data_IF_335002201408
#
_entry.id   IF_335002201408
#
_cell.length_a   1.000
_cell.length_b   1.000
_cell.length_c   1.000
_cell.angle_alpha   90.00
_cell.angle_beta   90.00
_cell.angle_gamma   90.00
#
_symmetry.space_group_name_H-M   'P 1'
#
loop_
_entity.id
_entity.type
_entity.pdbx_description
1 polymer ?
#
# COMPACT_ATOMS: atom_id res chain seq x y z
N UNK A 1 -0.14 3.34 -7.72
CA UNK A 1 0.44 2.83 -8.31
C UNK A 1 1.62 3.46 -9.18
N UNK A 2 0.91 4.19 -10.24
CA UNK A 2 1.82 4.66 -11.26
C UNK A 2 2.84 5.80 -10.21
N UNK A 3 2.74 6.36 -9.68
CA UNK A 3 3.72 7.23 -8.83
C UNK A 3 4.94 6.20 -7.98
N UNK A 4 4.58 5.26 -7.18
CA UNK A 4 5.49 4.11 -6.86
C UNK A 4 6.31 3.52 -8.08
N UNK A 5 6.03 2.79 -8.96
CA UNK A 5 6.81 2.76 -10.86
C UNK A 5 7.39 3.87 -10.97
N UNK A 6 7.07 5.21 -11.35
CA UNK A 6 7.83 6.05 -11.82
C UNK A 6 9.08 6.72 -10.96
N UNK A 7 8.85 6.11 -9.71
CA UNK A 7 9.73 6.72 -8.54
C UNK A 7 10.94 5.24 -7.74
N UNK A 8 10.24 4.41 -8.63
CA UNK A 8 11.37 3.11 -7.98
C UNK A 8 10.99 2.85 -6.21
N UNK A 9 9.76 3.59 -5.88
CA UNK A 9 10.12 3.01 -4.76
C UNK A 9 8.43 1.85 -4.09
N UNK A 10 7.96 1.57 -3.30
CA UNK A 10 7.41 0.99 -2.70
C UNK A 10 5.76 0.99 -2.78
N UNK A 11 4.82 0.77 -2.83
CA UNK A 11 3.03 0.93 -2.77
C UNK A 11 2.83 1.69 -1.33
N UNK A 12 3.75 1.01 -0.77
CA UNK A 12 3.85 1.55 1.25
C UNK A 12 3.66 2.69 0.78
N UNK A 13 5.54 3.09 0.77
CA UNK A 13 6.03 4.45 1.27
C UNK A 13 5.87 5.41 0.32
N UNK A 14 4.62 5.49 -1.09
CA UNK A 14 4.17 6.33 -1.61
C UNK A 14 2.76 6.62 -0.95
N UNK A 15 1.73 5.67 -1.14
CA UNK A 15 0.89 5.83 0.05
C UNK A 15 0.63 6.60 1.28
N UNK A 16 1.89 6.61 2.16
CA UNK A 16 1.94 6.96 3.67
C UNK A 16 2.34 8.67 2.47
N UNK A 17 3.90 8.77 2.01
CA UNK A 17 4.00 9.91 1.44
C UNK A 17 2.97 10.71 1.05
N UNK A 18 2.32 10.64 0.23
CA UNK A 18 1.46 11.38 -0.63
C UNK A 18 0.24 11.53 0.28
N UNK A 19 0.43 11.11 2.14
CA UNK A 19 -1.08 11.05 2.71
C UNK A 19 -2.69 10.75 2.39
N UNK A 20 -1.95 9.36 1.76
CA UNK A 20 -3.16 9.24 1.60
C UNK A 20 -3.55 8.12 2.97
N UNK A 21 -2.78 7.29 3.42
CA UNK A 21 -3.06 6.38 4.51
C UNK A 21 -1.69 6.89 5.55
N UNK A 22 -2.21 6.43 6.80
CA UNK A 22 -1.33 6.47 7.23
C UNK A 22 -0.35 4.65 7.37
N UNK A 23 0.54 4.51 7.69
CA UNK A 23 1.40 3.38 7.50
C UNK A 23 0.74 1.93 8.90
N UNK A 24 -0.14 2.62 9.37
CA UNK A 24 -0.74 1.40 10.46
C UNK A 24 -1.82 0.50 9.59
N UNK A 25 -2.65 2.16 8.83
CA UNK A 25 -3.93 1.55 8.14
C UNK A 25 -3.34 1.11 6.73
N UNK A 26 -2.41 1.10 6.32
CA UNK A 26 -1.79 0.52 5.05
C UNK A 26 -1.32 -0.86 5.84
N UNK A 27 -0.73 -1.45 6.82
CA UNK A 27 -0.31 -2.64 7.15
C UNK A 27 -1.95 -3.33 7.54
N UNK A 28 -2.62 -2.40 8.25
CA UNK A 28 -4.00 -3.21 8.36
C UNK A 28 -5.20 -3.56 7.17
N UNK A 29 -4.66 -2.74 6.15
CA UNK A 29 -5.26 -3.00 4.78
C UNK A 29 -5.39 -4.13 4.21
N UNK A 30 -3.78 -4.06 3.98
CA UNK A 30 -3.26 -5.09 3.10
C UNK A 30 -2.49 -6.61 3.71
N UNK A 31 -3.39 -6.99 3.60
CA UNK A 31 -3.10 -8.08 4.65
C UNK A 31 -2.87 -9.62 2.92
N UNK A 32 -1.99 -9.36 2.49
CA UNK A 32 -1.46 -10.74 1.80
C UNK A 32 -2.27 -11.97 2.42
N UNK A 33 -2.15 -12.49 3.22
CA UNK A 33 -2.89 -13.67 3.55
C UNK A 33 -4.10 -13.59 3.60
N UNK A 34 -5.28 -12.63 3.69
CA UNK A 34 -6.62 -12.17 3.22
C UNK A 34 -6.84 -11.96 2.06
N UNK A 35 -5.80 -12.17 0.88
CA UNK A 35 -6.10 -11.30 -0.76
C UNK A 35 -6.06 -12.90 -1.31
N UNK A 36 -6.29 -13.83 -0.71
CA UNK A 36 -5.93 -15.53 -1.86
C UNK A 36 -7.25 -16.04 -2.06
N UNK A 37 -8.55 -15.11 -2.03
CA UNK A 37 -9.59 -15.45 -2.40
C UNK A 37 -10.64 -14.63 -1.96
N UNK A 38 -12.08 -14.48 -2.57
CA UNK A 38 -13.15 -13.98 -1.74
C UNK A 38 -13.25 -14.44 -0.66
N UNK A 39 -13.92 -13.71 0.22
CA UNK A 39 -14.97 -13.95 1.66
C UNK A 39 -15.59 -14.89 1.66
#
# INVERSE_FOLDING_TARGET
AKTAHKNGTTLREEAVRLGYVSAEDFDSIVRPERMIGPD
#
